data_IF_136087301370
#
_entry.id   IF_136087301370
#
_cell.length_a   1.000
_cell.length_b   1.000
_cell.length_c   1.000
_cell.angle_alpha   90.00
_cell.angle_beta   90.00
_cell.angle_gamma   90.00
#
_symmetry.space_group_name_H-M   'P 1'
#
loop_
_entity.id
_entity.type
_entity.pdbx_description
1 polymer ?
#
# COMPACT_ATOMS: atom_id res chain seq x y z
N UNK A 1 1.92 -6.41 7.40
CA UNK A 1 1.82 -6.76 6.52
C UNK A 1 1.06 -8.27 6.31
N UNK A 2 1.93 -9.22 6.45
CA UNK A 2 1.61 -10.96 6.11
C UNK A 2 0.08 -10.48 6.82
N UNK A 3 -0.17 -10.32 8.32
CA UNK A 3 -1.53 -10.36 8.88
C UNK A 3 -2.77 -9.75 7.74
N UNK A 4 -2.22 -8.87 7.46
CA UNK A 4 -3.01 -7.67 7.13
C UNK A 4 -3.83 -7.88 6.12
N UNK A 5 -2.47 -8.49 5.08
CA UNK A 5 -3.28 -8.72 3.56
C UNK A 5 -3.95 -10.29 3.85
N UNK A 6 -3.18 -10.74 4.71
CA UNK A 6 -4.05 -11.99 4.87
C UNK A 6 -5.40 -12.17 5.47
N UNK A 7 -5.90 -11.09 6.32
CA UNK A 7 -7.30 -10.61 6.01
C UNK A 7 -8.05 -10.02 5.28
N UNK A 8 -7.60 -9.58 4.65
CA UNK A 8 -7.96 -9.21 3.06
C UNK A 8 -8.20 -10.13 1.97
N UNK A 9 -7.14 -10.98 2.18
CA UNK A 9 -7.68 -12.50 1.54
C UNK A 9 -8.91 -13.26 1.88
N UNK A 10 -8.68 -13.29 2.78
CA UNK A 10 -9.96 -13.82 3.48
C UNK A 10 -11.06 -13.14 3.30
N UNK A 11 -10.91 -12.09 3.40
CA UNK A 11 -12.51 -11.15 3.26
C UNK A 11 -12.88 -11.61 1.72
N UNK A 12 -11.53 -11.43 0.77
CA UNK A 12 -11.97 -11.14 -0.89
C UNK A 12 -12.97 -12.51 -1.02
N UNK A 13 -12.24 -13.94 -0.25
CA UNK A 13 -12.34 -15.24 0.04
C UNK A 13 -14.29 -15.16 -0.33
N UNK A 14 -14.51 -14.69 0.87
CA UNK A 14 -15.88 -14.71 1.43
C UNK A 14 -16.65 -13.63 0.41
N UNK A 15 -16.41 -12.93 -0.18
CA UNK A 15 -16.87 -11.56 -0.48
C UNK A 15 -17.62 -12.92 -2.26
N UNK A 16 -16.35 -13.49 -2.68
CA UNK A 16 -16.34 -14.06 -3.76
C UNK A 16 -17.12 -15.27 -3.62
N UNK A 17 -17.17 -15.84 -2.54
CA UNK A 17 -18.38 -16.74 -2.35
C UNK A 17 -19.94 -16.48 -2.00
N UNK A 18 -19.56 -15.54 -1.25
CA UNK A 18 -21.10 -14.46 -1.84
C UNK A 18 -22.13 -14.56 -3.34
N UNK A 19 -21.16 -14.10 -3.77
CA UNK A 19 -21.37 -13.40 -5.21
C UNK A 19 -21.57 -14.47 -5.86
N UNK A 20 -21.13 -15.95 -5.96
CA UNK A 20 -21.26 -16.80 -6.56
C UNK A 20 -22.51 -17.84 -6.39
N UNK A 21 -23.08 -17.59 -4.68
CA UNK A 21 -24.25 -17.72 -4.71
C UNK A 21 -25.34 -16.99 -4.96
N UNK A 22 -24.83 -15.47 -5.14
CA UNK A 22 -26.13 -14.30 -5.65
C UNK A 22 -26.34 -15.02 -7.18
N UNK A 23 -25.32 -15.14 -7.79
CA UNK A 23 -25.18 -15.45 -9.52
C UNK A 23 -25.87 -16.54 -9.76
N UNK A 24 -26.40 -17.69 -8.46
CA UNK A 24 -26.94 -18.76 -8.45
C UNK A 24 -28.25 -18.37 -8.13
N UNK A 25 -28.64 -17.83 -6.89
CA UNK A 25 -29.80 -17.53 -6.77
C UNK A 25 -30.81 -16.42 -6.97
N UNK A 26 -30.00 -15.27 -7.64
CA UNK A 26 -31.11 -14.33 -8.40
C UNK A 26 -30.18 -13.97 -8.86
N UNK A 27 -29.88 -14.50 -10.42
CA UNK A 27 -29.04 -13.82 -11.64
C UNK A 27 -29.93 -12.52 -12.07
N UNK A 28 -31.10 -12.25 -12.00
CA UNK A 28 -31.53 -11.50 -12.85
C UNK A 28 -31.37 -9.80 -11.89
N UNK A 29 -31.95 -10.21 -10.58
CA UNK A 29 -31.18 -9.22 -10.03
C UNK A 29 -29.37 -8.74 -9.93
N UNK A 30 -28.45 -9.63 -10.43
CA UNK A 30 -26.98 -9.63 -10.44
C UNK A 30 -26.93 -8.89 -12.12
N UNK A 31 -27.90 -9.33 -12.63
CA UNK A 31 -27.33 -8.46 -14.00
C UNK A 31 -27.71 -7.07 -14.05
N UNK A 32 -29.37 -6.74 -13.45
CA UNK A 32 -29.51 -5.16 -13.47
C UNK A 32 -28.05 -4.99 -12.39
N UNK A 33 -27.77 -5.36 -10.88
CA UNK A 33 -26.39 -4.62 -10.65
C UNK A 33 -25.67 -4.24 -10.94
N UNK A 34 -25.19 -5.21 -11.71
CA UNK A 34 -23.78 -4.48 -12.70
C UNK A 34 -24.06 -4.02 -13.93
N UNK A 35 -25.45 -3.80 -14.77
CA UNK A 35 -26.14 -3.23 -15.49
C UNK A 35 -25.99 -1.84 -15.09
N UNK A 36 -26.33 -1.30 -13.87
CA UNK A 36 -26.46 -0.03 -12.84
C UNK A 36 -25.39 0.39 -12.64
N UNK A 37 -24.24 -0.40 -12.24
CA UNK A 37 -22.75 -0.14 -11.67
C UNK A 37 -22.19 0.59 -13.34
N UNK A 38 -22.39 0.13 -14.50
CA UNK A 38 -22.34 0.64 -15.54
C UNK A 38 -23.28 2.16 -16.17
N UNK A 39 -24.34 1.83 -15.83
CA UNK A 39 -24.87 3.53 -15.81
C UNK A 39 -24.43 4.36 -14.35
N UNK A 40 -24.28 4.12 -13.72
CA UNK A 40 -23.39 5.21 -12.54
C UNK A 40 -22.39 5.73 -12.96
N UNK A 41 -21.58 5.10 -13.99
CA UNK A 41 -20.42 5.57 -14.58
C UNK A 41 -20.51 6.25 -15.79
N UNK A 42 -21.48 6.09 -16.19
CA UNK A 42 -22.19 7.45 -17.46
C UNK A 42 -22.64 6.49 -18.60
N UNK A 43 -22.61 5.68 -18.81
CA UNK A 43 -22.94 5.07 -19.71
C UNK A 43 -24.82 4.57 -20.32
N UNK A 44 -25.81 4.80 -21.24
CA UNK A 44 -26.24 4.92 -21.34
C UNK A 44 -27.27 3.51 -21.06
N UNK A 45 -28.53 3.72 -20.37
CA UNK A 45 -29.19 2.24 -19.57
C UNK A 45 -29.27 1.10 -21.02
N UNK A 46 -29.98 1.25 -21.99
CA UNK A 46 -29.61 0.22 -23.22
C UNK A 46 -28.45 -0.43 -23.14
N UNK A 47 -26.85 0.33 -23.39
CA UNK A 47 -25.88 0.08 -23.20
C UNK A 47 -24.90 -0.31 -22.24
N UNK A 48 -25.31 0.20 -21.31
CA UNK A 48 -25.01 -0.51 -20.12
C UNK A 48 -25.70 -1.89 -19.83
N UNK A 49 -27.08 -2.20 -20.17
CA UNK A 49 -27.40 -3.53 -19.92
C UNK A 49 -27.00 -4.54 -21.03
N UNK A 50 -26.78 -4.00 -22.47
CA UNK A 50 -25.77 -4.76 -23.13
C UNK A 50 -24.72 -4.55 -22.55
N UNK A 51 -23.63 -4.01 -22.50
CA UNK A 51 -22.49 -4.38 -21.35
C UNK A 51 -22.57 -5.59 -20.08
N UNK A 52 -23.66 -5.32 -19.25
CA UNK A 52 -23.68 -6.26 -17.96
C UNK A 52 -24.15 -7.71 -18.58
N UNK A 53 -25.19 -7.86 -19.58
CA UNK A 53 -25.71 -8.99 -20.49
C UNK A 53 -24.00 -10.00 -21.17
N UNK A 54 -23.20 -9.05 -22.25
CA UNK A 54 -22.41 -9.69 -22.55
C UNK A 54 -21.00 -10.09 -22.05
N UNK A 55 -21.24 -9.31 -20.65
CA UNK A 55 -19.94 -9.74 -19.54
C UNK A 55 -20.36 -10.72 -18.70
N UNK A 56 -21.90 -10.76 -18.74
CA UNK A 56 -22.24 -12.04 -17.48
C UNK A 56 -22.14 -13.35 -18.57
N UNK A 57 -22.46 -13.46 -20.17
CA UNK A 57 -22.50 -14.27 -20.88
C UNK A 57 -21.08 -14.86 -20.79
N UNK A 58 -19.65 -14.19 -20.34
CA UNK A 58 -18.73 -14.57 -20.64
C UNK A 58 -18.12 -15.30 -19.49
N UNK A 59 -18.11 -14.67 -18.64
CA UNK A 59 -17.57 -14.43 -17.52
C UNK A 59 -18.39 -13.86 -16.47
N UNK A 60 -19.75 -14.01 -15.56
CA UNK A 60 -20.52 -12.86 -14.55
C UNK A 60 -19.44 -13.18 -13.45
N UNK A 61 -18.64 -14.15 -12.81
CA UNK A 61 -18.58 -13.99 -11.55
C UNK A 61 -16.74 -13.00 -11.50
N UNK A 62 -16.30 -13.23 -12.68
CA UNK A 62 -15.24 -12.22 -13.04
C UNK A 62 -15.40 -10.78 -12.99
N UNK A 63 -17.08 -11.03 -13.79
CA UNK A 63 -16.82 -9.20 -13.94
C UNK A 63 -18.16 -8.52 -12.87
N UNK A 64 -18.48 -9.29 -12.05
CA UNK A 64 -19.20 -8.88 -10.27
C UNK A 64 -17.80 -8.94 -9.87
N UNK A 65 -16.76 -9.56 -9.69
CA UNK A 65 -15.36 -9.89 -9.30
C UNK A 65 -14.93 -8.28 -9.14
N UNK A 66 -14.72 -7.64 -10.48
CA UNK A 66 -14.10 -6.76 -10.82
C UNK A 66 -14.52 -5.76 -10.65
N UNK A 67 -15.79 -5.35 -11.50
CA UNK A 67 -16.33 -4.20 -11.35
C UNK A 67 -17.11 -3.93 -10.07
N UNK A 68 -17.31 -4.58 -9.07
CA UNK A 68 -18.45 -4.83 -8.14
C UNK A 68 -17.30 -4.62 -6.86
N UNK A 69 -16.73 -5.30 -7.05
CA UNK A 69 -15.55 -6.07 -5.53
C UNK A 69 -14.35 -5.31 -5.63
N UNK A 70 -13.93 -5.19 -6.69
CA UNK A 70 -12.61 -4.42 -7.36
C UNK A 70 -11.49 -5.30 -6.98
N UNK A 71 -12.35 -6.80 -7.23
CA UNK A 71 -10.89 -7.46 -7.54
C UNK A 71 -10.73 -8.06 -8.77
N UNK A 72 -9.21 -8.03 -8.78
CA UNK A 72 -8.51 -8.45 -10.38
C UNK A 72 -7.42 -8.70 -9.84
N UNK A 73 -6.53 -9.22 -11.19
CA UNK A 73 -5.02 -10.20 -10.68
C UNK A 73 -4.34 -8.66 -10.49
N UNK A 74 -4.48 -7.88 -10.89
CA UNK A 74 -3.48 -6.99 -10.29
C UNK A 74 -3.56 -6.55 -8.52
N UNK A 75 -4.96 -6.25 -8.34
CA UNK A 75 -5.77 -5.75 -6.54
C UNK A 75 -5.25 -6.84 -5.79
N UNK A 76 -5.69 -8.46 -6.25
CA UNK A 76 -6.01 -9.56 -5.39
C UNK A 76 -4.81 -9.82 -4.58
N UNK A 77 -5.36 -9.41 -2.80
CA UNK A 77 -4.32 -10.26 -1.81
C UNK A 77 -3.00 -11.08 -1.94
N UNK A 78 -1.75 -10.67 -2.05
CA UNK A 78 -0.53 -11.14 -2.08
C UNK A 78 -0.46 -11.14 -0.51
N UNK A 79 -0.26 -11.83 0.57
CA UNK A 79 0.10 -11.96 2.08
C UNK A 79 1.37 -12.30 1.86
N UNK A 80 2.25 -13.33 1.74
CA UNK A 80 3.47 -13.61 1.29
C UNK A 80 4.61 -12.56 0.80
N UNK A 81 3.85 -12.19 -0.19
CA UNK A 81 4.66 -11.12 -1.40
C UNK A 81 5.16 -10.00 -0.46
N UNK A 82 4.10 -9.08 -0.12
CA UNK A 82 3.41 -8.62 0.74
C UNK A 82 4.33 -8.18 2.10
N UNK A 83 4.68 -9.14 2.74
CA UNK A 83 5.17 -9.08 4.42
C UNK A 83 7.05 -9.48 3.73
N UNK A 84 7.26 -10.25 2.30
CA UNK A 84 8.71 -10.44 2.22
C UNK A 84 9.33 -9.30 1.72
N UNK A 85 8.55 -8.59 1.07
CA UNK A 85 8.67 -6.99 0.39
C UNK A 85 8.98 -6.16 1.32
N UNK A 86 8.11 -6.00 2.23
CA UNK A 86 8.05 -4.83 3.65
C UNK A 86 9.01 -5.40 4.39
N UNK A 87 9.74 -6.68 4.60
CA UNK A 87 10.68 -7.15 5.55
C UNK A 87 11.80 -6.77 4.63
N UNK A 88 12.13 -6.96 3.30
CA UNK A 88 13.23 -6.24 2.99
C UNK A 88 13.98 -5.20 2.79
N UNK A 89 12.46 -4.40 2.30
CA UNK A 89 12.53 -3.20 2.41
C UNK A 89 12.82 -2.12 3.72
N UNK A 90 12.73 -2.91 4.58
CA UNK A 90 12.86 -2.39 6.30
C UNK A 90 14.19 -2.63 6.52
N UNK A 91 14.72 -3.78 6.29
CA UNK A 91 16.13 -4.46 6.82
C UNK A 91 17.20 -3.84 5.84
N UNK A 92 16.57 -3.43 4.40
CA UNK A 92 17.80 -2.36 3.90
C UNK A 92 17.76 -1.10 4.08
N UNK A 93 16.31 -0.67 4.22
CA UNK A 93 16.38 0.83 4.86
C UNK A 93 17.09 1.21 6.49
N UNK A 94 17.17 0.09 7.09
CA UNK A 94 17.30 0.21 8.38
C UNK A 94 19.22 0.07 8.45
N UNK A 95 20.08 -0.45 6.99
CA UNK A 95 21.16 -1.09 6.93
C UNK A 95 22.08 -0.02 6.86
N UNK A 96 21.77 1.25 6.48
CA UNK A 96 22.57 2.55 6.71
C UNK A 96 22.93 3.24 8.12
N UNK A 97 21.85 3.42 8.48
CA UNK A 97 22.03 4.03 9.88
C UNK A 97 22.39 2.96 11.14
N UNK A 98 22.19 1.50 10.57
CA UNK A 98 23.11 0.32 11.43
C UNK A 98 24.64 0.11 11.34
N UNK A 99 25.09 0.49 10.19
CA UNK A 99 26.55 0.84 9.51
C UNK A 99 26.80 2.02 10.17
N UNK A 100 26.33 3.22 10.42
CA UNK A 100 27.04 4.43 10.93
C UNK A 100 26.67 4.24 12.63
N UNK A 101 26.09 3.31 13.35
CA UNK A 101 25.95 3.10 14.89
C UNK A 101 27.08 2.45 14.88
N UNK A 102 27.58 1.79 13.97
CA UNK A 102 29.12 0.98 14.39
C UNK A 102 30.29 1.55 14.01
N UNK A 103 30.44 2.52 13.05
CA UNK A 103 31.33 2.98 12.42
C UNK A 103 31.98 4.57 13.19
N UNK A 104 30.20 5.17 13.89
CA UNK A 104 31.06 6.52 13.73
C UNK A 104 31.61 6.69 15.33
N UNK A 105 32.60 7.86 15.61
CA UNK A 105 33.17 8.08 17.13
C UNK A 105 31.37 8.33 17.96
N UNK A 106 31.81 7.70 19.24
CA UNK A 106 30.47 8.21 20.10
C UNK A 106 30.12 9.17 20.58
N UNK A 107 30.90 10.59 20.67
CA UNK A 107 30.87 11.57 20.63
C UNK A 107 30.22 12.23 19.65
N UNK A 108 30.39 11.80 18.25
CA UNK A 108 30.05 12.85 17.51
C UNK A 108 28.51 11.66 16.48
N UNK A 109 28.32 10.70 17.34
CA UNK A 109 27.16 9.42 16.58
C UNK A 109 25.96 10.13 16.35
N UNK A 110 25.39 11.15 17.18
CA UNK A 110 24.30 11.53 16.71
C UNK A 110 24.44 12.88 15.77
N UNK A 111 25.46 13.70 15.17
CA UNK A 111 25.70 14.18 14.36
C UNK A 111 26.02 13.39 13.06
N UNK A 112 26.60 12.29 13.05
CA UNK A 112 26.98 11.47 11.95
C UNK A 112 25.34 10.64 11.47
N UNK A 113 24.87 10.19 12.53
CA UNK A 113 23.00 9.29 12.56
C UNK A 113 22.39 10.42 11.60
N UNK A 114 22.33 11.62 11.86
CA UNK A 114 21.18 12.25 11.52
C UNK A 114 21.49 12.86 10.29
N UNK A 115 23.01 13.24 9.84
CA UNK A 115 23.41 13.77 8.88
C UNK A 115 23.04 12.40 7.51
N UNK A 116 23.75 11.37 8.23
CA UNK A 116 23.77 10.43 6.91
C UNK A 116 21.79 9.91 6.70
N UNK A 117 21.27 9.77 8.12
CA UNK A 117 20.26 9.29 7.50
C UNK A 117 19.37 10.20 6.45
N UNK A 118 19.27 11.50 6.82
CA UNK A 118 18.82 12.78 6.06
C UNK A 118 19.18 12.31 4.55
N UNK A 119 20.73 12.27 4.18
CA UNK A 119 21.10 12.05 3.01
C UNK A 119 20.71 11.12 2.55
N UNK A 120 20.67 9.82 2.91
CA UNK A 120 19.59 8.18 3.01
C UNK A 120 18.48 8.75 2.47
N UNK A 121 17.51 9.14 3.38
CA UNK A 121 16.33 9.68 3.23
C UNK A 121 16.09 10.37 1.48
N UNK A 122 16.81 11.11 1.24
CA UNK A 122 16.55 12.38 0.30
C UNK A 122 16.48 10.85 -0.89
N UNK A 123 17.46 10.33 -0.76
CA UNK A 123 17.91 9.08 -2.36
C UNK A 123 16.40 8.30 -2.33
N UNK A 124 16.45 7.95 -0.94
CA UNK A 124 15.13 7.17 -1.02
C UNK A 124 14.04 7.82 -1.35
N UNK A 125 13.21 9.25 -1.26
CA UNK A 125 12.64 9.60 -1.52
C UNK A 125 12.81 10.60 -3.20
N UNK A 126 13.80 10.55 -3.54
CA UNK A 126 14.00 10.64 -5.11
C UNK A 126 13.90 9.36 -5.69
N UNK A 127 13.63 7.91 -5.42
CA UNK A 127 13.60 6.79 -5.90
C UNK A 127 12.21 6.25 -5.99
N UNK A 128 11.33 6.50 -5.08
CA UNK A 128 10.26 6.87 -4.33
C UNK A 128 9.03 7.33 -5.23
N UNK A 129 10.00 8.95 -5.50
CA UNK A 129 9.10 10.01 -6.81
C UNK A 129 9.27 9.73 -7.61
N UNK A 130 10.12 8.87 -8.09
CA UNK A 130 10.25 8.35 -9.62
C UNK A 130 10.14 6.98 -9.98
N UNK A 131 9.90 6.37 -9.20
CA UNK A 131 9.37 5.04 -9.03
C UNK A 131 7.70 5.39 -9.00
N UNK A 132 7.05 5.83 -8.50
CA UNK A 132 5.59 6.73 -8.20
C UNK A 132 5.22 7.56 -8.92
N UNK A 133 6.56 8.17 -9.78
CA UNK A 133 5.77 9.70 -10.83
C UNK A 133 5.22 10.52 -10.39
N UNK A 134 5.51 10.94 -9.21
CA UNK A 134 5.44 11.92 -8.29
C UNK A 134 6.50 12.98 -8.45
N UNK A 135 6.68 14.27 -8.34
CA UNK A 135 7.36 15.24 -7.63
C UNK A 135 8.55 15.04 -6.97
N UNK A 136 9.75 14.86 -7.55
CA UNK A 136 11.03 14.46 -6.21
C UNK A 136 10.91 15.67 -5.12
N UNK A 137 11.77 16.82 -5.41
CA UNK A 137 11.39 17.28 -4.21
C UNK A 137 9.81 17.67 -2.85
N UNK A 138 8.91 17.52 -3.85
CA UNK A 138 7.88 17.24 -2.62
C UNK A 138 8.06 16.02 -1.45
N UNK A 139 8.43 14.86 -2.65
CA UNK A 139 8.79 13.56 -2.41
C UNK A 139 9.98 13.81 -1.03
N UNK A 140 11.15 14.08 -1.61
CA UNK A 140 11.80 14.50 -0.85
C UNK A 140 11.88 15.18 0.56
N UNK A 141 11.13 16.34 0.18
CA UNK A 141 10.91 17.45 1.69
C UNK A 141 9.91 16.77 2.52
N UNK A 142 9.02 16.10 2.02
CA UNK A 142 7.88 15.16 3.05
C UNK A 142 8.64 14.12 3.98
N UNK A 143 9.69 13.32 3.15
CA UNK A 143 10.26 12.01 3.93
C UNK A 143 10.96 12.48 5.08
N UNK A 144 12.10 13.61 4.34
CA UNK A 144 13.21 14.62 5.58
C UNK A 144 12.45 14.83 6.58
N UNK A 145 11.50 15.82 6.38
CA UNK A 145 10.62 16.36 7.62
C UNK A 145 10.10 15.11 8.36
N UNK A 146 8.98 14.36 8.04
CA UNK A 146 9.00 13.13 9.06
C UNK A 146 10.02 12.85 9.75
N UNK A 147 10.98 12.33 8.77
CA UNK A 147 12.66 11.27 9.15
C UNK A 147 12.89 12.41 10.67
N UNK A 148 13.54 13.80 10.15
CA UNK A 148 13.66 14.68 11.50
C UNK A 148 12.76 15.16 12.43
N UNK A 149 11.30 14.95 12.55
CA UNK A 149 10.68 15.13 13.56
C UNK A 149 10.80 13.89 14.28
N UNK A 150 10.66 12.47 13.62
CA UNK A 150 10.66 11.39 14.62
C UNK A 150 12.23 11.29 15.23
N UNK A 151 13.30 11.35 14.31
CA UNK A 151 14.38 11.53 15.60
C UNK A 151 14.47 12.93 16.39
N UNK A 152 14.18 13.96 16.18
CA UNK A 152 13.46 14.77 16.78
C UNK A 152 13.18 14.44 18.20
N UNK A 153 11.51 13.68 18.38
CA UNK A 153 11.30 13.02 18.77
C UNK A 153 11.84 12.12 19.97
N UNK A 154 12.53 10.87 19.16
CA UNK A 154 13.46 9.91 19.72
C UNK A 154 14.66 10.15 20.46
N UNK A 155 15.34 12.17 19.99
CA UNK A 155 16.18 12.53 21.31
C UNK A 155 15.69 13.01 22.42
N UNK A 156 14.68 13.79 22.05
CA UNK A 156 13.53 14.39 23.46
C UNK A 156 13.19 13.62 24.14
N UNK A 157 12.93 12.21 24.03
CA UNK A 157 12.62 11.38 24.85
C UNK A 157 14.09 10.68 25.72
N UNK A 158 14.92 10.32 24.93
CA UNK A 158 16.01 9.74 25.41
C UNK A 158 16.69 11.50 26.47
N UNK A 159 17.02 12.70 26.22
CA UNK A 159 17.11 13.81 27.05
C UNK A 159 16.19 13.50 28.18
N UNK A 160 14.57 13.64 28.27
CA UNK A 160 13.87 13.32 29.43
C UNK A 160 14.17 12.50 30.35
N UNK A 161 14.58 11.54 29.87
CA UNK A 161 14.96 9.99 31.00
C UNK A 161 16.47 9.80 30.93
N UNK A 162 17.27 11.06 30.75
CA UNK A 162 18.79 11.59 31.40
C UNK A 162 19.74 10.46 30.46
N UNK A 163 19.21 9.60 29.43
CA UNK A 163 19.95 9.16 28.48
C UNK A 163 21.11 9.88 27.44
N UNK A 164 21.85 10.41 28.46
CA UNK A 164 23.07 10.87 27.87
C UNK A 164 24.56 10.28 28.00
N UNK A 165 24.48 10.30 26.77
CA UNK A 165 25.98 9.34 25.81
C UNK A 165 27.00 11.13 26.20
N UNK A 166 27.81 10.31 27.52
CA UNK A 166 28.91 11.42 27.92
C UNK A 166 30.22 11.21 26.54
#
# INVERSE_FOLDING_TARGET
EYVSVSSQEDTEKADLLREKRELEEIPEVELKELAKIYERRGVSKKTALQVATELTEHDALAAHAHDELGINEITQAKPLIAAVASFGSFALGALLPFMVSFLAPIKEMVYFQYGFSIIFLMILGAISAKTGGSHIGIAILRICFWGTVAMGITALVGYVFGVNVN
#
